data_IF_272502117500
#
_entry.id   IF_272502117500
#
_cell.length_a   1.000
_cell.length_b   1.000
_cell.length_c   1.000
_cell.angle_alpha   90.00
_cell.angle_beta   90.00
_cell.angle_gamma   90.00
#
_symmetry.space_group_name_H-M   'P 1'
#
loop_
_entity.id
_entity.type
_entity.pdbx_description
1 polymer ?
#
# COMPACT_ATOMS: atom_id res chain seq x y z
N UNK A 1 14.98 13.78 -11.27
CA UNK A 1 15.27 12.28 -11.06
C UNK A 1 15.43 11.34 -11.24
N UNK A 2 16.41 10.51 -11.95
CA UNK A 2 16.34 9.83 -13.05
C UNK A 2 15.93 8.20 -12.30
N UNK A 3 15.74 7.75 -13.12
CA UNK A 3 15.21 6.43 -13.04
C UNK A 3 15.32 5.30 -11.68
N UNK A 4 17.11 4.89 -11.46
CA UNK A 4 16.92 4.26 -10.53
C UNK A 4 17.11 5.10 -8.95
N UNK A 5 16.93 6.41 -9.01
CA UNK A 5 16.87 7.48 -8.04
C UNK A 5 15.11 7.37 -7.25
N UNK A 6 14.45 7.24 -8.20
CA UNK A 6 13.13 6.75 -8.02
C UNK A 6 13.03 5.77 -7.17
N UNK A 7 13.11 4.29 -7.84
CA UNK A 7 13.15 3.22 -7.43
C UNK A 7 13.98 2.80 -5.62
N UNK A 8 15.01 3.36 -5.73
CA UNK A 8 15.80 3.17 -4.59
C UNK A 8 14.77 3.82 -3.37
N UNK A 9 14.09 5.25 -3.77
CA UNK A 9 12.84 6.08 -3.01
C UNK A 9 11.76 5.32 -2.69
N UNK A 10 11.26 4.74 -3.45
CA UNK A 10 9.79 3.23 -3.36
C UNK A 10 10.80 2.58 -2.75
N UNK A 11 11.88 1.73 -2.82
CA UNK A 11 12.31 1.10 -1.52
C UNK A 11 12.35 1.22 -0.57
N UNK A 12 12.51 2.56 -0.04
CA UNK A 12 12.92 3.22 1.42
C UNK A 12 11.70 3.41 1.92
N UNK A 13 10.45 3.72 1.02
CA UNK A 13 8.95 3.69 1.34
C UNK A 13 8.79 2.63 1.83
N UNK A 14 8.53 1.88 0.94
CA UNK A 14 8.48 0.07 1.23
C UNK A 14 8.80 -0.41 2.37
N UNK A 15 10.32 -0.35 2.64
CA UNK A 15 10.49 -0.82 3.91
C UNK A 15 10.02 -0.28 5.11
N UNK A 16 9.81 1.36 5.17
CA UNK A 16 8.55 1.78 6.42
C UNK A 16 6.92 1.99 5.94
N UNK A 17 6.49 1.07 4.95
CA UNK A 17 5.15 0.72 4.80
C UNK A 17 4.28 0.93 5.87
N UNK A 18 4.79 -0.11 6.85
CA UNK A 18 3.89 -0.31 7.93
C UNK A 18 3.91 0.92 9.18
N UNK A 19 4.89 1.60 8.95
CA UNK A 19 4.70 2.68 9.85
C UNK A 19 4.20 3.93 9.36
N UNK A 20 4.25 4.01 7.92
CA UNK A 20 3.81 5.39 6.32
C UNK A 20 2.28 4.63 6.76
N UNK A 21 1.62 3.97 6.00
CA UNK A 21 0.02 3.10 5.87
C UNK A 21 -0.38 1.97 6.05
N UNK A 22 0.53 2.20 7.91
CA UNK A 22 -0.37 0.79 8.18
C UNK A 22 -1.64 0.86 8.91
N UNK A 23 -2.29 -0.34 8.97
CA UNK A 23 -4.15 0.17 9.13
C UNK A 23 -4.18 1.02 10.75
N UNK A 24 -5.31 1.41 11.16
CA UNK A 24 -5.42 1.85 11.63
C UNK A 24 -4.63 0.77 13.62
N UNK A 25 -3.45 1.51 13.57
CA UNK A 25 -2.98 1.15 14.96
C UNK A 25 -3.31 2.02 16.31
N UNK A 26 -3.72 2.28 17.11
CA UNK A 26 -3.79 2.77 18.12
C UNK A 26 -2.27 2.75 18.69
N UNK A 27 -1.33 2.30 18.72
CA UNK A 27 0.09 2.43 18.74
C UNK A 27 0.71 3.35 17.88
N UNK A 28 0.37 3.81 16.91
CA UNK A 28 0.94 4.09 15.71
C UNK A 28 0.85 5.89 16.13
N UNK A 29 1.67 6.61 16.29
CA UNK A 29 1.57 8.05 16.69
C UNK A 29 1.81 8.82 15.19
N UNK A 30 1.09 10.51 15.38
CA UNK A 30 1.50 10.88 14.15
C UNK A 30 3.38 11.48 14.27
N UNK A 31 3.83 11.48 15.24
CA UNK A 31 5.33 11.28 15.13
C UNK A 31 6.17 10.59 15.18
N UNK A 32 5.53 9.28 15.45
CA UNK A 32 6.09 7.97 14.42
C UNK A 32 6.31 8.36 12.98
N UNK A 33 4.97 8.55 12.62
CA UNK A 33 5.13 9.26 11.30
C UNK A 33 6.04 9.82 10.76
N UNK A 34 6.58 10.96 11.02
CA UNK A 34 6.92 12.29 11.10
C UNK A 34 8.35 12.05 10.94
N UNK A 35 8.83 11.09 11.87
CA UNK A 35 9.77 10.58 11.89
C UNK A 35 10.70 9.20 11.18
N UNK A 36 10.08 8.70 10.52
CA UNK A 36 9.70 7.81 8.99
C UNK A 36 9.94 8.24 8.14
N UNK A 37 9.26 9.21 7.43
CA UNK A 37 9.44 10.46 6.62
C UNK A 37 10.89 10.87 6.63
N UNK A 38 11.50 11.00 7.86
CA UNK A 38 12.37 12.16 7.79
C UNK A 38 13.86 10.99 7.69
N UNK A 39 13.58 10.04 8.28
CA UNK A 39 14.72 8.94 8.50
C UNK A 39 14.38 8.40 6.58
N UNK A 40 13.51 8.19 5.82
CA UNK A 40 13.75 8.24 4.39
C UNK A 40 14.70 8.95 3.37
N UNK A 41 14.56 10.17 4.04
CA UNK A 41 15.46 11.66 3.48
C UNK A 41 16.65 11.43 4.20
N UNK A 42 16.88 10.89 5.27
CA UNK A 42 18.30 11.07 5.67
C UNK A 42 19.09 9.94 5.49
N UNK A 43 18.48 8.73 5.64
CA UNK A 43 19.32 7.27 5.11
C UNK A 43 18.95 7.50 3.02
N UNK A 44 18.07 8.34 2.54
CA UNK A 44 18.57 8.38 1.49
C UNK A 44 19.82 9.20 1.24
N UNK A 45 20.20 10.55 1.47
CA UNK A 45 21.72 11.31 1.92
C UNK A 45 22.61 10.33 2.35
N UNK A 46 22.38 9.59 2.94
CA UNK A 46 23.47 8.65 3.70
C UNK A 46 24.00 7.89 2.64
N UNK A 47 23.56 6.88 2.53
CA UNK A 47 22.96 5.38 1.73
C UNK A 47 23.74 5.67 0.89
N UNK A 48 23.22 7.02 -0.42
CA UNK A 48 22.83 7.07 -1.51
C UNK A 48 23.38 7.86 -2.33
N UNK A 49 24.27 9.41 -1.15
CA UNK A 49 25.08 10.31 -1.42
C UNK A 49 23.93 10.91 -2.45
N UNK A 50 22.52 11.72 -2.46
CA UNK A 50 22.11 12.37 -2.79
C UNK A 50 20.55 12.76 -2.18
N UNK A 51 20.34 13.78 -2.12
CA UNK A 51 18.82 14.80 -1.01
C UNK A 51 18.07 14.37 -2.51
N UNK A 52 17.12 13.73 -1.79
CA UNK A 52 15.85 14.18 -2.75
C UNK A 52 15.17 15.35 -2.60
N UNK A 53 15.24 16.26 -1.45
CA UNK A 53 14.33 17.38 -1.06
C UNK A 53 15.20 18.05 -2.06
N UNK A 54 14.35 19.04 -3.43
CA UNK A 54 15.42 20.37 -3.86
C UNK A 54 15.70 21.42 -3.01
N UNK A 55 16.60 21.86 -3.19
CA UNK A 55 17.53 22.69 -2.50
C UNK A 55 16.21 24.30 -1.81
N UNK A 56 16.73 24.57 -0.81
CA UNK A 56 15.77 25.43 -0.05
C UNK A 56 14.59 25.25 0.21
N UNK A 57 13.92 23.52 -0.07
CA UNK A 57 12.46 23.32 0.69
C UNK A 57 12.87 22.08 1.97
N UNK A 58 11.79 22.22 2.47
CA UNK A 58 11.80 21.18 4.01
C UNK A 58 12.11 19.24 3.27
N UNK A 59 12.47 18.75 4.40
CA UNK A 59 12.00 17.48 4.62
C UNK A 59 10.66 17.13 3.83
N UNK A 60 9.43 17.62 4.50
CA UNK A 60 7.31 17.71 4.06
C UNK A 60 7.17 17.44 2.64
N UNK A 61 8.09 18.30 1.46
CA UNK A 61 8.21 18.20 0.48
C UNK A 61 8.26 16.94 -0.09
N UNK A 62 9.07 16.23 0.55
CA UNK A 62 8.93 14.36 -0.24
C UNK A 62 7.50 14.07 0.13
N UNK A 63 7.28 14.00 1.21
CA UNK A 63 5.91 13.75 1.86
C UNK A 63 4.76 14.12 1.07
N UNK A 64 4.92 15.77 0.81
CA UNK A 64 3.21 16.04 0.85
C UNK A 64 3.51 16.80 -0.80
N UNK A 65 4.51 16.39 -1.96
CA UNK A 65 4.78 16.52 -3.05
C UNK A 65 5.29 15.93 -4.00
N UNK A 66 6.52 15.28 -3.90
CA UNK A 66 6.69 13.74 -4.48
C UNK A 66 6.80 12.36 -3.99
N UNK A 67 6.09 11.86 -3.42
CA UNK A 67 5.13 10.83 -3.00
C UNK A 67 4.08 11.03 -4.07
N UNK A 68 2.82 11.86 -3.65
CA UNK A 68 1.71 12.31 -4.56
C UNK A 68 1.30 12.35 -6.13
N UNK A 69 2.68 12.56 -6.51
CA UNK A 69 3.21 12.60 -8.02
C UNK A 69 2.92 11.15 -8.46
N UNK A 70 4.01 10.11 -7.71
CA UNK A 70 4.23 8.96 -7.77
C UNK A 70 2.70 8.09 -8.20
N UNK A 71 2.32 8.60 -6.60
CA UNK A 71 1.01 7.87 -6.06
C UNK A 71 -0.21 8.52 -7.47
N UNK A 72 -0.05 9.39 -7.40
CA UNK A 72 -1.49 9.52 -8.65
C UNK A 72 -0.95 9.56 -10.05
N UNK A 73 -0.19 9.96 -10.61
CA UNK A 73 0.55 9.32 -11.60
C UNK A 73 0.09 7.36 -12.39
N UNK A 74 0.36 6.64 -11.06
CA UNK A 74 0.05 4.91 -10.74
C UNK A 74 -1.32 5.20 -10.66
N UNK A 75 -2.19 5.22 -10.22
CA UNK A 75 -3.72 5.43 -9.76
C UNK A 75 -4.02 5.83 -11.40
N UNK A 76 -3.66 6.88 -12.08
CA UNK A 76 -4.06 7.00 -14.02
C UNK A 76 -3.66 6.41 -14.10
N UNK A 77 -2.44 5.50 -14.77
CA UNK A 77 -2.52 4.79 -15.18
C UNK A 77 -3.60 3.38 -14.79
N UNK A 78 -3.33 3.03 -14.24
CA UNK A 78 -4.54 1.81 -13.37
C UNK A 78 -5.90 2.82 -13.11
N UNK A 79 -6.87 3.25 -13.94
CA UNK A 79 -7.56 3.73 -13.86
C UNK A 79 -7.90 3.72 -15.66
N UNK A 80 -6.74 4.17 -16.25
CA UNK A 80 -7.57 3.84 -17.70
C UNK A 80 -6.77 2.64 -18.36
N UNK A 81 -6.46 1.43 -17.69
CA UNK A 81 -6.40 0.44 -17.93
C UNK A 81 -7.83 -0.65 -17.34
N UNK A 82 -8.75 0.16 -16.13
CA UNK A 82 -9.59 -0.47 -16.22
C UNK A 82 -10.73 0.20 -16.89
N UNK A 83 -11.03 1.65 -17.23
CA UNK A 83 -11.90 1.56 -17.90
C UNK A 83 -11.83 1.55 -19.68
N UNK A 84 -12.14 -0.12 -20.04
CA UNK A 84 -12.07 -0.21 -20.96
C UNK A 84 -13.33 0.23 -21.85
N UNK A 85 -12.78 1.44 -22.34
CA UNK A 85 -13.84 1.82 -23.61
C UNK A 85 -13.20 3.29 -24.84
N UNK A 86 -12.14 3.62 -24.39
CA UNK A 86 -11.66 4.08 -25.13
C UNK A 86 -9.96 3.48 -25.89
N UNK A 87 -9.86 3.89 -27.31
CA UNK A 87 -9.20 3.54 -28.26
C UNK A 87 -7.49 3.54 -27.51
N UNK A 88 -6.97 2.43 -27.04
CA UNK A 88 -5.63 2.47 -26.57
C UNK A 88 -5.60 1.96 -25.22
N UNK A 89 -6.90 1.33 -24.15
CA UNK A 89 -7.07 1.05 -22.72
C UNK A 89 -6.70 -0.31 -22.82
N UNK A 90 -5.94 -1.03 -23.58
CA UNK A 90 -5.37 -2.57 -23.61
C UNK A 90 -3.86 -2.29 -23.14
N UNK A 91 -3.08 -1.33 -23.58
CA UNK A 91 -1.68 -1.14 -23.76
C UNK A 91 -0.90 -0.59 -23.24
N UNK A 92 -1.69 -0.07 -21.97
CA UNK A 92 -0.80 0.49 -20.87
C UNK A 92 -0.14 -0.18 -20.46
N UNK A 93 1.00 -0.52 -20.81
CA UNK A 93 1.99 -1.36 -19.34
C UNK A 93 2.33 -0.29 -18.12
N UNK A 94 2.38 -1.02 -17.36
CA UNK A 94 3.12 -0.76 -16.14
C UNK A 94 4.36 -0.40 -16.20
N UNK A 95 4.97 0.49 -15.78
CA UNK A 95 6.61 1.03 -15.42
C UNK A 95 6.82 0.38 -14.52
N UNK A 96 8.60 0.30 -14.47
CA UNK A 96 8.65 -0.49 -12.93
C UNK A 96 8.50 -0.33 -11.30
N UNK A 97 8.40 1.81 -11.52
CA UNK A 97 7.73 2.33 -11.05
C UNK A 97 6.62 2.17 -10.92
N UNK A 98 5.84 2.24 -11.66
CA UNK A 98 4.01 1.67 -11.00
C UNK A 98 4.03 0.50 -10.17
N UNK A 99 4.52 -0.21 -10.96
CA UNK A 99 4.65 -1.57 -10.10
C UNK A 99 5.23 -1.46 -8.57
N UNK A 100 6.12 -0.75 -8.36
CA UNK A 100 6.47 -0.86 -7.26
C UNK A 100 5.64 0.45 -6.26
N UNK A 101 4.80 1.11 -6.90
CA UNK A 101 3.92 2.36 -6.00
C UNK A 101 2.54 1.34 -5.65
N UNK A 102 2.06 0.74 -6.99
CA UNK A 102 0.95 -0.74 -6.77
C UNK A 102 1.26 -1.35 -5.51
N UNK A 103 2.49 -2.02 -5.55
CA UNK A 103 3.08 -2.44 -4.37
C UNK A 103 2.74 -2.26 -2.81
N UNK A 104 3.78 -0.75 -2.90
CA UNK A 104 3.01 -0.19 -1.25
C UNK A 104 1.75 0.41 -0.89
N UNK A 105 0.97 0.14 -2.79
CA UNK A 105 -0.28 0.56 -2.12
C UNK A 105 -1.26 -0.65 -1.83
N UNK A 106 -1.12 -1.35 -2.56
CA UNK A 106 -1.69 -3.14 -2.52
C UNK A 106 -1.63 -3.60 -1.65
N UNK A 107 -0.54 -3.79 -0.92
CA UNK A 107 -0.16 -4.50 0.36
C UNK A 107 -1.21 -4.50 1.50
N UNK A 108 -1.89 -3.30 1.70
CA UNK A 108 -2.82 -2.93 2.72
C UNK A 108 -3.96 -1.37 2.49
N UNK A 109 -4.00 -1.14 1.30
CA UNK A 109 -5.35 -0.06 1.06
C UNK A 109 -6.67 -0.69 0.99
N UNK A 110 -7.70 -0.46 1.74
CA UNK A 110 -9.06 -0.91 1.95
C UNK A 110 -9.90 -0.47 0.46
N UNK A 111 -8.84 0.37 0.07
CA UNK A 111 -9.36 1.12 -1.53
C UNK A 111 -9.19 0.14 -2.57
N UNK A 112 -8.16 -1.35 -2.65
CA UNK A 112 -7.69 -2.21 -3.26
C UNK A 112 -8.64 -4.00 -2.48
N UNK A 113 -8.36 -4.01 -1.37
CA UNK A 113 -9.04 -4.83 -1.06
C UNK A 113 -10.35 -5.24 -0.72
N UNK A 114 -11.06 -3.93 -1.03
CA UNK A 114 -12.43 -3.52 -1.04
C UNK A 114 -12.74 -3.59 0.42
N UNK A 115 -13.56 -2.59 0.53
CA UNK A 115 -13.98 -2.94 1.84
C UNK A 115 -15.17 -3.50 1.92
N UNK A 116 -14.97 -4.64 3.00
CA UNK A 116 -15.58 -6.19 3.09
C UNK A 116 -16.84 -5.93 4.06
N UNK A 117 -17.17 -4.64 3.58
CA UNK A 117 -18.63 -3.85 5.29
C UNK A 117 -19.37 -4.53 4.10
N UNK A 118 -20.01 -5.81 4.91
CA UNK A 118 -21.39 -6.17 4.32
C UNK A 118 -22.68 -4.95 4.60
N UNK A 119 -23.01 -4.82 2.78
CA UNK A 119 -23.63 -4.31 1.91
C UNK A 119 -24.79 -4.87 3.18
N UNK A 120 -25.30 -3.22 3.43
CA UNK A 120 -26.44 -3.29 4.87
C UNK A 120 -27.81 -3.54 4.33
N UNK A 121 -27.98 -5.13 4.28
CA UNK A 121 -29.32 -5.54 3.71
C UNK A 121 -29.21 -7.13 3.74
N UNK A 122 -27.95 -7.62 3.58
CA UNK A 122 -27.92 -9.45 3.33
C UNK A 122 -27.31 -9.80 4.43
N UNK A 123 -28.27 -10.46 5.39
CA UNK A 123 -27.89 -11.68 6.50
C UNK A 123 -26.14 -12.22 6.34
N UNK A 124 -25.40 -12.44 7.12
CA UNK A 124 -24.68 -13.31 6.85
C UNK A 124 -25.26 -14.80 6.60
N UNK A 125 -24.76 -16.15 5.29
CA UNK A 125 -24.78 -16.78 5.19
C UNK A 125 -24.07 -17.86 6.87
N UNK A 126 -25.19 -18.40 7.70
CA UNK A 126 -24.40 -19.07 8.51
C UNK A 126 -24.15 -20.49 8.18
N UNK A 127 -22.59 -20.67 7.70
CA UNK A 127 -22.45 -22.17 7.15
C UNK A 127 -22.38 -22.97 8.65
N UNK A 128 -23.10 -23.42 8.70
CA UNK A 128 -23.85 -24.59 9.67
C UNK A 128 -22.71 -25.77 9.56
N UNK A 129 -21.68 -25.33 10.56
CA UNK A 129 -20.67 -26.68 10.62
C UNK A 129 -21.05 -27.54 11.65
N UNK A 130 -21.79 -28.57 11.20
CA UNK A 130 -22.21 -29.80 12.04
C UNK A 130 -21.04 -30.64 12.33
N UNK A 131 -20.92 -29.58 13.93
CA UNK A 131 -19.88 -30.82 15.00
C UNK A 131 -20.69 -32.03 14.47
N UNK A 132 -20.59 -33.29 13.80
CA UNK A 132 -20.59 -34.33 13.97
C UNK A 132 -19.78 -35.36 15.07
N UNK A 133 -20.55 -35.22 16.23
CA UNK A 133 -20.17 -35.69 17.43
C UNK A 133 -19.72 -37.68 17.46
N UNK A 134 -18.49 -37.63 17.72
CA UNK A 134 -17.96 -39.39 17.17
C UNK A 134 -18.60 -39.22 18.93
N UNK A 135 -19.58 -40.57 19.01
CA UNK A 135 -19.91 -40.79 19.95
C UNK A 135 -18.95 -42.57 20.52
N UNK A 136 -18.32 -42.35 21.46
CA UNK A 136 -17.57 -43.18 22.33
C UNK A 136 -18.47 -44.17 22.00
N UNK A 137 -17.99 -45.88 22.07
CA UNK A 137 -18.57 -47.19 21.89
C UNK A 137 -17.97 -47.40 23.17
N UNK A 138 -19.21 -47.91 24.18
CA UNK A 138 -19.19 -48.37 25.63
C UNK A 138 -19.92 -49.69 25.04
N UNK A 139 -19.19 -51.01 24.98
CA UNK A 139 -20.21 -52.19 24.94
C UNK A 139 -19.94 -53.01 26.67
N UNK A 140 -21.31 -52.41 27.65
CA UNK A 140 -21.12 -53.37 28.26
C UNK A 140 -20.98 -54.52 28.85
N UNK A 141 -20.28 -55.17 29.60
CA UNK A 141 -20.50 -56.46 30.39
C UNK A 141 -20.59 -57.68 29.56
#
# INVERSE_FOLDING_TARGET
MNENRRLIFLDLIYSKENILFGSFSDTLTKEDKTAAWKSIVDDRAQIYGFNPVPTGKPWSHIRDSIWPKFKNYTMRNRDAKQKTGEPGGADVKYSKIDLKVLDIIGSKSPAVEGLNVPEAGIPPIYTFIEHSSIRHHQIRR
#
